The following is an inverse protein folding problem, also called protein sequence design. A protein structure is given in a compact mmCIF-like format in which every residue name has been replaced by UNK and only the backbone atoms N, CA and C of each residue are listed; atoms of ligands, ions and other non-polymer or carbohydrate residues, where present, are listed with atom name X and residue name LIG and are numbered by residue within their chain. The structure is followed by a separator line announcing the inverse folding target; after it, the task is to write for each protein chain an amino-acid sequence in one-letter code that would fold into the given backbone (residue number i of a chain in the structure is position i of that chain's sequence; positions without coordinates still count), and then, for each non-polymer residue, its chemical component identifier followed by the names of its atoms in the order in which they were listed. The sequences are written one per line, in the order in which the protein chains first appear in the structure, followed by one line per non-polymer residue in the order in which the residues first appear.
data_IF_288118657296
#
_entry.id   IF_288118657296
#
_cell.length_a   1.000
_cell.length_b   1.000
_cell.length_c   1.000
_cell.angle_alpha   90.00
_cell.angle_beta   90.00
_cell.angle_gamma   90.00
#
_symmetry.space_group_name_H-M   'P 1'
#
loop_
_entity.id
_entity.type
_entity.pdbx_description
1 polymer ?
#
# COMPACT_ATOMS: atom_id res chain seq x y z
N UNK A 1 -22.68 -14.31 7.72
CA UNK A 1 -22.43 -13.67 7.41
C UNK A 1 -22.57 -13.30 6.79
N UNK A 2 -22.19 -12.63 7.44
CA UNK A 2 -21.97 -12.50 6.89
C UNK A 2 -22.45 -11.59 6.72
N UNK A 3 -22.78 -10.68 7.18
CA UNK A 3 -23.37 -8.99 6.70
C UNK A 3 -22.24 -8.14 6.40
N UNK A 4 -20.98 -7.90 7.76
CA UNK A 4 -19.69 -7.45 7.61
C UNK A 4 -19.07 -8.15 5.78
N UNK A 5 -18.92 -9.41 5.67
CA UNK A 5 -18.58 -9.68 4.51
C UNK A 5 -18.86 -9.18 3.06
N UNK A 6 -20.29 -9.31 3.34
CA UNK A 6 -21.65 -8.87 1.49
C UNK A 6 -21.04 -7.57 1.41
N UNK A 7 -21.37 -6.85 2.38
CA UNK A 7 -20.64 -5.05 1.95
C UNK A 7 -19.06 -5.25 1.05
N UNK A 8 -18.26 -5.51 1.04
CA UNK A 8 -16.79 -5.54 0.37
C UNK A 8 -16.72 -6.23 -0.58
N UNK A 9 -16.03 -5.59 -1.79
CA UNK A 9 -16.31 -6.44 -3.02
C UNK A 9 -15.36 -5.50 -3.75
N UNK A 10 -14.83 -6.54 -4.56
CA UNK A 10 -13.70 -6.12 -5.89
C UNK A 10 -14.27 -4.96 -6.81
N UNK A 11 -13.96 -4.08 -6.72
CA UNK A 11 -14.39 -3.00 -7.75
C UNK A 11 -14.11 -2.84 -9.25
N UNK A 12 -12.30 -2.93 -8.85
CA UNK A 12 -11.75 -3.25 -10.13
C UNK A 12 -10.48 -4.03 -9.98
N UNK A 13 -9.72 -4.29 -11.15
CA UNK A 13 -8.61 -4.92 -11.17
C UNK A 13 -7.57 -4.45 -12.26
N UNK A 14 -6.69 -3.56 -11.70
CA UNK A 14 -5.60 -3.01 -13.14
C UNK A 14 -4.59 -3.51 -12.98
N UNK A 15 -3.36 -3.82 -13.90
CA UNK A 15 -2.62 -4.36 -14.17
C UNK A 15 -1.65 -2.29 -14.42
N UNK A 16 -0.81 -2.20 -13.47
CA UNK A 16 -0.07 -1.33 -13.48
C UNK A 16 1.55 -1.26 -13.76
N UNK A 17 2.33 -1.13 -14.48
CA UNK A 17 3.96 -1.13 -14.78
C UNK A 17 4.32 0.08 -13.04
N UNK A 18 5.29 -0.60 -12.70
CA UNK A 18 5.48 0.49 -11.78
C UNK A 18 7.26 0.36 -11.99
N UNK A 19 7.88 1.92 -12.07
CA UNK A 19 8.98 2.00 -11.62
C UNK A 19 9.29 2.96 -10.39
N UNK A 20 10.41 2.83 -9.77
CA UNK A 20 10.86 3.67 -8.92
C UNK A 20 12.15 4.57 -9.28
N UNK A 21 12.65 5.41 -8.13
CA UNK A 21 13.60 6.66 -8.74
C UNK A 21 15.01 5.93 -8.51
N UNK A 22 15.22 4.51 -8.05
CA UNK A 22 16.69 3.81 -8.16
C UNK A 22 16.23 2.77 -9.43
N UNK A 23 15.69 3.02 -10.37
CA UNK A 23 15.63 2.19 -11.25
C UNK A 23 14.75 0.47 -11.45
N UNK A 24 14.42 0.43 -10.34
CA UNK A 24 13.98 -1.02 -9.97
C UNK A 24 12.36 -1.42 -10.70
N UNK A 25 11.87 -1.86 -11.15
CA UNK A 25 10.75 -1.68 -12.01
C UNK A 25 9.78 -3.17 -11.75
N UNK A 26 8.31 -3.13 -11.67
CA UNK A 26 8.20 -4.09 -11.84
C UNK A 26 6.82 -3.86 -12.20
N UNK A 27 5.99 -4.96 -12.77
CA UNK A 27 4.24 -4.63 -12.57
C UNK A 27 3.65 -5.24 -11.72
N UNK A 28 2.79 -4.56 -11.16
CA UNK A 28 1.84 -4.91 -10.23
C UNK A 28 0.13 -4.69 -10.64
N UNK A 29 -0.96 -5.62 -10.11
CA UNK A 29 -2.43 -5.67 -10.54
C UNK A 29 -2.69 -4.93 -9.45
N UNK A 30 -3.16 -3.59 -9.10
CA UNK A 30 -3.73 -2.95 -8.27
C UNK A 30 -5.35 -3.18 -7.63
N UNK A 31 -5.64 -3.27 -7.20
CA UNK A 31 -7.06 -3.77 -6.62
C UNK A 31 -7.73 -2.62 -6.11
N UNK A 32 -9.16 -2.48 -5.88
CA UNK A 32 -9.52 -1.41 -5.69
C UNK A 32 -10.93 -1.68 -4.94
N UNK A 33 -12.00 -1.90 -3.70
CA UNK A 33 -12.85 -2.16 -3.16
C UNK A 33 -13.77 -1.13 -3.31
N UNK A 34 -15.04 -1.97 -2.71
CA UNK A 34 -16.09 -1.34 -2.62
C UNK A 34 -16.42 -1.69 -1.79
N UNK A 35 -17.94 -1.08 -0.60
CA UNK A 35 -18.29 -1.42 0.80
C UNK A 35 -17.62 -2.06 1.84
N UNK A 36 -16.37 -1.15 1.82
CA UNK A 36 -15.67 -1.09 3.24
C UNK A 36 -16.26 -0.56 4.32
N UNK A 37 -16.31 -0.77 5.30
CA UNK A 37 -17.04 -0.60 6.20
C UNK A 37 -16.45 1.27 7.10
N UNK A 38 -15.16 1.44 6.47
CA UNK A 38 -14.91 2.89 6.87
C UNK A 38 -14.87 3.80 5.85
N UNK A 39 -15.34 3.21 4.86
CA UNK A 39 -15.87 4.30 3.60
C UNK A 39 -14.58 4.65 2.70
N UNK A 40 -13.16 4.48 3.19
CA UNK A 40 -11.84 4.39 2.71
C UNK A 40 -11.72 4.03 1.39
N UNK A 41 -10.78 4.96 1.00
CA UNK A 41 -10.46 4.05 -0.59
C UNK A 41 -9.06 3.14 -0.50
N UNK A 42 -8.93 2.05 0.30
CA UNK A 42 -8.07 1.31 0.28
C UNK A 42 -7.82 0.15 -0.83
N UNK A 43 -6.50 0.62 -1.43
CA UNK A 43 -6.11 -0.74 -2.24
C UNK A 43 -5.14 -1.64 -1.82
N UNK A 44 -5.43 -2.72 -2.82
CA UNK A 44 -4.60 -3.94 -2.52
C UNK A 44 -3.77 -4.00 -3.92
N UNK A 45 -1.97 -3.92 -3.49
CA UNK A 45 -1.64 -3.97 -4.73
C UNK A 45 -0.65 -5.56 -4.62
N UNK A 46 -1.06 -6.78 -5.59
CA UNK A 46 -0.33 -7.55 -6.20
C UNK A 46 0.57 -7.58 -6.57
N UNK A 47 1.62 -8.77 -6.06
CA UNK A 47 2.96 -8.67 -6.78
C UNK A 47 3.20 -10.09 -7.11
N UNK A 48 3.92 -10.03 -8.07
CA UNK A 48 4.67 -11.31 -8.20
C UNK A 48 3.35 -12.69 -8.66
N UNK A 49 3.49 -13.49 -8.20
CA UNK A 49 2.65 -14.86 -8.82
C UNK A 49 1.99 -15.47 -7.21
N UNK A 50 1.04 -14.42 -6.61
CA UNK A 50 0.83 -14.97 -5.14
C UNK A 50 -0.17 -16.40 -5.61
N UNK A 51 -0.10 -16.91 -6.57
CA UNK A 51 -1.23 -18.16 -6.31
C UNK A 51 0.07 -19.17 -6.48
N UNK A 52 0.80 -18.51 -7.32
CA UNK A 52 2.13 -20.22 -7.83
C UNK A 52 3.19 -19.87 -6.23
N UNK A 53 2.73 -18.79 -5.23
CA UNK A 53 3.71 -19.21 -3.94
C UNK A 53 2.93 -19.70 -2.97
N UNK A 54 3.84 -20.91 -2.36
CA UNK A 54 2.97 -21.51 -1.41
C UNK A 54 2.39 -20.67 -0.18
N UNK A 55 3.53 -19.38 0.15
CA UNK A 55 3.12 -18.95 1.38
C UNK A 55 2.88 -17.19 0.93
N UNK A 56 2.57 -16.83 0.64
CA UNK A 56 2.11 -15.36 0.00
C UNK A 56 2.36 -14.59 1.07
N UNK A 57 3.37 -13.72 0.81
CA UNK A 57 3.64 -12.41 2.00
C UNK A 57 3.01 -11.34 2.10
N UNK A 58 2.40 -10.55 2.88
CA UNK A 58 1.58 -9.76 2.79
C UNK A 58 2.11 -8.46 3.85
N UNK A 59 1.70 -7.38 3.28
CA UNK A 59 2.58 -5.97 4.44
C UNK A 59 1.63 -5.08 4.37
N UNK A 60 0.61 -4.47 5.35
CA UNK A 60 0.14 -3.39 5.80
C UNK A 60 1.45 -2.10 5.30
N UNK A 61 0.86 -1.30 5.21
CA UNK A 61 1.77 0.04 4.19
C UNK A 61 0.44 1.40 4.42
N UNK A 62 0.44 2.23 5.64
CA UNK A 62 -0.41 3.27 5.88
C UNK A 62 0.24 4.22 4.89
N UNK A 63 -0.61 4.76 4.29
CA UNK A 63 -0.13 6.25 3.26
C UNK A 63 0.54 7.09 3.53
N UNK A 64 1.46 7.21 3.60
CA UNK A 64 2.19 8.61 3.82
C UNK A 64 2.60 9.71 2.74
N UNK A 65 1.56 10.51 2.08
CA UNK A 65 1.81 11.28 1.26
C UNK A 65 3.19 11.54 0.84
N UNK A 66 3.78 12.55 1.92
CA UNK A 66 5.27 13.18 1.58
C UNK A 66 5.96 12.09 1.30
N UNK A 67 6.42 11.01 2.38
CA UNK A 67 7.07 10.29 2.06
C UNK A 67 6.90 9.14 1.00
N UNK A 68 6.14 8.43 0.70
CA UNK A 68 6.06 7.73 -0.37
C UNK A 68 5.67 8.82 -1.95
N UNK A 69 5.57 10.12 -1.83
CA UNK A 69 5.08 10.38 -2.93
C UNK A 69 6.21 11.47 -2.95
N UNK A 70 6.60 12.43 -2.03
CA UNK A 70 7.39 13.31 -1.93
C UNK A 70 8.87 13.17 -1.55
N UNK A 71 9.30 11.98 -1.06
CA UNK A 71 10.55 11.39 -0.67
C UNK A 71 11.12 12.44 0.55
N UNK A 72 9.62 12.57 1.38
CA UNK A 72 10.61 12.89 2.91
C UNK A 72 11.49 12.46 3.97
N UNK A 73 12.45 13.25 4.44
CA UNK A 73 13.10 12.69 4.46
C UNK A 73 13.04 12.40 6.04
N UNK A 74 12.38 13.08 6.90
CA UNK A 74 11.44 12.78 7.90
C UNK A 74 10.75 11.43 8.38
N UNK A 75 10.87 10.32 7.65
CA UNK A 75 10.13 9.32 7.64
C UNK A 75 11.08 8.12 6.92
N UNK A 76 10.87 6.81 6.81
CA UNK A 76 11.31 5.98 6.21
C UNK A 76 10.07 5.18 5.29
N UNK A 77 9.04 6.09 4.76
CA UNK A 77 7.90 4.88 4.10
C UNK A 77 7.86 5.00 3.23
N UNK A 78 8.68 6.23 2.35
CA UNK A 78 8.93 5.66 1.23
C UNK A 78 9.98 4.49 0.90
N UNK A 79 11.25 4.06 1.21
CA UNK A 79 12.23 3.21 1.33
C UNK A 79 11.60 1.93 1.26
N UNK A 80 10.80 2.40 3.02
CA UNK A 80 10.20 0.83 3.27
C UNK A 80 9.11 0.63 2.33
N UNK A 81 8.58 1.18 1.20
CA UNK A 81 7.73 0.66 0.63
C UNK A 81 7.98 0.43 -0.83
N UNK A 82 8.68 0.47 -1.51
CA UNK A 82 9.85 0.52 -2.10
C UNK A 82 10.79 -0.95 -2.12
N UNK A 83 11.59 -1.46 -0.78
CA UNK A 83 11.54 -2.63 -0.17
C UNK A 83 10.64 -3.70 -0.45
N UNK A 84 9.38 -3.24 0.48
CA UNK A 84 8.66 -4.32 0.50
C UNK A 84 8.43 -4.75 -0.87
N UNK A 85 7.91 -4.31 -1.64
CA UNK A 85 7.79 -3.93 -3.10
C UNK A 85 8.55 -4.99 -3.61
N UNK A 86 9.47 -5.06 -4.02
CA UNK A 86 10.89 -5.54 -4.13
C UNK A 86 10.48 -7.30 -3.82
N UNK A 87 10.93 -7.08 -2.21
CA UNK A 87 10.93 -8.50 -1.54
C UNK A 87 9.36 -8.95 -2.00
N UNK A 88 8.12 -8.41 -2.11
CA UNK A 88 6.96 -9.33 -2.14
C UNK A 88 7.06 -9.87 -3.41
N UNK A 89 7.50 -8.67 -4.67
CA UNK A 89 7.88 -9.41 -5.99
C UNK A 89 8.08 -10.99 -6.17
N UNK A 90 8.93 -10.79 -5.59
CA UNK A 90 10.04 -11.92 -5.22
C UNK A 90 9.33 -13.45 -5.14
N UNK A 91 8.53 -12.99 -4.22
CA UNK A 91 7.81 -14.04 -3.68
C UNK A 91 6.59 -14.52 -3.97
N UNK A 92 5.85 -13.24 -4.11
CA UNK A 92 4.59 -13.21 -4.52
C UNK A 92 3.80 -12.88 -3.23
N UNK A 93 3.14 -11.85 -3.30
CA UNK A 93 2.13 -11.27 -2.70
C UNK A 93 1.62 -10.29 -2.19
N UNK A 94 1.18 -9.47 -1.99
CA UNK A 94 0.28 -7.90 -2.02
C UNK A 94 0.92 -6.85 -1.15
N UNK A 95 0.94 -5.74 -0.84
CA UNK A 95 1.23 -4.79 -0.27
C UNK A 95 -0.38 -3.91 -0.49
N UNK A 96 -1.17 -3.68 1.01
CA UNK A 96 -2.02 -3.47 1.34
C UNK A 96 -2.04 -2.05 1.80
N UNK A 97 -2.35 -1.45 0.74
CA UNK A 97 -1.85 0.51 1.33
C UNK A 97 -3.13 1.24 1.65
N UNK A 98 -3.43 1.50 2.94
CA UNK A 98 -3.90 1.73 3.81
C UNK A 98 -3.97 3.33 3.75
N UNK A 99 -5.28 3.81 3.48
CA UNK A 99 -5.41 5.39 3.23
C UNK A 99 -5.45 5.86 4.91
N UNK A 100 -5.28 7.34 4.75
CA UNK A 100 -5.40 8.26 5.69
C UNK A 100 -6.46 9.33 5.89
N UNK A 101 -6.78 9.17 4.69
CA UNK A 101 -7.54 10.52 4.03
C UNK A 101 -8.84 11.00 5.81
N UNK A 102 -9.64 9.65 6.21
CA UNK A 102 -10.08 10.35 7.28
C UNK A 102 -9.40 11.09 9.02
N UNK A 103 -7.74 10.68 9.02
CA UNK A 103 -7.09 11.53 10.06
C UNK A 103 -6.78 12.92 9.95
N UNK A 104 -7.25 13.79 8.89
CA UNK A 104 -7.21 14.73 8.22
C UNK A 104 -5.12 15.38 8.13
N UNK A 105 -4.94 16.40 8.12
CA UNK A 105 -3.52 16.95 7.52
C UNK A 105 -3.02 17.18 8.28
N UNK A 106 -3.88 17.94 9.83
CA UNK A 106 -3.15 17.94 10.70
C UNK A 106 -2.61 16.89 11.33
N UNK A 107 -3.00 16.10 11.70
CA UNK A 107 -2.62 15.09 12.38
C UNK A 107 -1.65 14.25 11.74
N UNK A 108 -1.76 14.52 9.98
CA UNK A 108 -0.67 13.69 8.99
C UNK A 108 0.71 14.16 9.11
N UNK A 109 0.75 15.73 9.07
CA UNK A 109 2.00 16.67 9.69
C UNK A 109 2.58 16.76 10.77
N UNK A 110 1.74 16.32 11.69
CA UNK A 110 2.78 15.78 13.35
C UNK A 110 3.04 15.00 13.12
N UNK A 111 2.55 13.52 12.63
CA UNK A 111 3.31 12.67 12.67
C UNK A 111 5.13 12.63 11.63
N UNK A 112 4.57 13.18 10.49
CA UNK A 112 5.91 14.00 9.78
C UNK A 112 6.95 14.79 10.34
N UNK A 113 6.63 15.73 11.17
CA UNK A 113 7.17 16.37 11.95
C UNK A 113 7.67 15.66 13.84
N UNK A 114 7.06 14.47 13.56
CA UNK A 114 8.16 13.64 14.78
C UNK A 114 9.01 12.39 14.49
N UNK A 115 8.96 11.60 12.73
CA UNK A 115 8.91 10.74 12.42
C UNK A 115 10.70 11.05 12.17
N UNK A 116 11.70 11.56 12.54
CA UNK A 116 13.12 11.66 12.56
C UNK A 116 13.66 12.16 13.38
N UNK A 117 12.80 12.75 15.36
CA UNK A 117 13.38 13.09 15.94
C UNK A 117 14.03 12.20 16.67
N UNK A 118 14.28 10.45 16.50
CA UNK A 118 15.18 9.95 17.28
C UNK A 118 16.52 10.18 17.22
#
# INVERSE_FOLDING_TARGET
MTGVVQGAAIRRRIRIPLRFADGYSTTATVVSFTGLTDAQQHVAVELGRPAASGLPLVRLHSECLTGDVFGSQRCDCGPQLREAVERITRNGGYVLYMRQEGRGIAAYLGHQGRARRA
#
